data_IF_096197074122
#
_entry.id   IF_096197074122
#
_cell.length_a   1.000
_cell.length_b   1.000
_cell.length_c   1.000
_cell.angle_alpha   90.00
_cell.angle_beta   90.00
_cell.angle_gamma   90.00
#
_symmetry.space_group_name_H-M   'P 1'
#
loop_
_entity.id
_entity.type
_entity.pdbx_description
1 polymer ?
#
# COMPACT_ATOMS: atom_id res chain seq x y z
N UNK A 1 -5.01 10.04 7.58
CA UNK A 1 -3.58 10.21 7.65
C UNK A 1 -2.85 8.98 6.42
N UNK A 2 -2.32 9.77 5.40
CA UNK A 2 -1.64 9.44 4.42
C UNK A 2 -0.51 8.47 4.83
N UNK A 3 -0.17 6.73 4.51
CA UNK A 3 1.13 5.92 4.82
C UNK A 3 2.56 6.67 4.26
N UNK A 4 2.99 7.17 5.26
CA UNK A 4 4.19 8.25 5.23
C UNK A 4 4.86 7.90 3.84
N UNK A 5 5.00 6.81 3.54
CA UNK A 5 6.04 6.34 2.64
C UNK A 5 5.18 6.32 1.03
N UNK A 6 3.58 5.78 1.03
CA UNK A 6 3.08 6.41 -0.16
C UNK A 6 2.79 7.22 -1.14
N UNK A 7 3.05 7.60 -2.27
CA UNK A 7 2.78 8.74 -3.29
C UNK A 7 1.21 8.41 -3.50
N UNK A 8 1.09 9.63 -3.44
CA UNK A 8 -0.77 10.01 -3.49
C UNK A 8 -1.43 9.12 -4.84
N UNK A 9 -0.58 8.91 -5.69
CA UNK A 9 -1.11 7.71 -7.12
C UNK A 9 -0.97 6.35 -6.33
N UNK A 10 -0.08 5.56 -5.48
CA UNK A 10 -0.45 4.76 -4.78
C UNK A 10 -0.94 4.40 -4.07
N UNK A 11 -1.31 5.40 -3.14
CA UNK A 11 -2.55 5.53 -2.57
C UNK A 11 -3.90 5.38 -3.07
N UNK A 12 -3.74 6.20 -3.87
CA UNK A 12 -5.44 5.84 -4.62
C UNK A 12 -5.65 4.67 -5.20
N UNK A 13 -4.26 4.59 -5.66
CA UNK A 13 -4.88 3.02 -6.64
C UNK A 13 -5.06 1.46 -5.78
N UNK A 14 -4.02 1.50 -4.26
CA UNK A 14 -4.56 1.01 -3.38
C UNK A 14 -5.82 0.63 -2.86
N UNK A 15 -6.72 1.97 -2.87
CA UNK A 15 -7.75 2.40 -2.10
C UNK A 15 -9.11 2.21 -3.07
N UNK A 16 -8.63 1.90 -4.44
CA UNK A 16 -9.71 1.51 -5.65
C UNK A 16 -9.74 -0.33 -5.64
N UNK A 17 -8.49 -0.65 -5.36
CA UNK A 17 -8.33 -2.31 -5.52
C UNK A 17 -9.33 -2.44 -4.00
N UNK A 18 -8.90 -1.81 -2.64
CA UNK A 18 -10.01 -2.47 -1.85
C UNK A 18 -11.21 -2.05 -2.17
N UNK A 19 -11.60 -1.25 -2.79
CA UNK A 19 -13.09 -1.28 -3.48
C UNK A 19 -13.39 -2.17 -3.66
N UNK A 20 -12.54 -3.12 -4.25
CA UNK A 20 -13.09 -4.41 -5.54
C UNK A 20 -12.75 -3.46 -7.24
N UNK A 21 -12.35 -2.88 -7.30
CA UNK A 21 -11.83 -2.78 -8.66
C UNK A 21 -11.06 -3.02 -9.51
N UNK A 22 -11.09 -3.72 -10.78
CA UNK A 22 -10.15 -4.29 -11.86
C UNK A 22 -9.21 -2.96 -12.29
N UNK A 23 -7.43 -3.69 -13.01
CA UNK A 23 -6.78 -3.03 -12.91
C UNK A 23 -7.34 -2.31 -14.12
N UNK A 24 -8.00 -2.86 -14.98
CA UNK A 24 -8.60 -1.74 -16.37
C UNK A 24 -9.31 -0.73 -16.08
N UNK A 25 -9.98 -0.78 -14.46
CA UNK A 25 -11.05 0.28 -14.55
C UNK A 25 -10.00 1.56 -13.69
N UNK A 26 -9.46 0.75 -13.01
CA UNK A 26 -8.26 1.94 -11.94
C UNK A 26 -7.71 2.38 -12.76
N UNK A 27 -6.76 1.89 -14.13
CA UNK A 27 -6.27 2.93 -15.01
C UNK A 27 -7.03 3.53 -15.86
N UNK A 28 -8.01 3.99 -16.11
CA UNK A 28 -9.23 4.76 -17.13
C UNK A 28 -9.59 5.67 -15.91
N UNK A 29 -9.73 5.25 -14.65
CA UNK A 29 -9.96 6.42 -13.59
C UNK A 29 -9.05 7.42 -12.92
N UNK A 30 -7.70 6.48 -13.28
CA UNK A 30 -6.52 7.76 -12.64
C UNK A 30 -5.30 8.11 -13.95
N UNK A 31 -6.01 7.89 -15.15
CA UNK A 31 -5.91 8.02 -16.78
C UNK A 31 -4.27 7.65 -16.74
N UNK A 32 -3.88 6.45 -16.58
CA UNK A 32 -2.85 5.67 -16.49
C UNK A 32 -3.18 4.34 -17.61
N UNK A 33 -1.63 3.73 -18.00
CA UNK A 33 -2.21 2.34 -18.59
C UNK A 33 -2.05 1.70 -17.58
N UNK A 34 -2.49 0.39 -17.63
CA UNK A 34 -2.82 -0.65 -17.21
C UNK A 34 -1.32 -1.54 -16.39
N UNK A 35 -0.55 -0.98 -17.43
CA UNK A 35 1.02 -1.92 -16.73
C UNK A 35 1.23 -0.72 -15.51
N UNK A 36 1.40 0.53 -15.85
CA UNK A 36 1.72 1.24 -14.98
C UNK A 36 0.73 1.31 -13.77
N UNK A 37 -0.51 1.25 -13.51
CA UNK A 37 -1.54 0.84 -12.04
C UNK A 37 -0.66 -0.51 -11.63
N UNK A 38 -0.40 -1.63 -12.72
CA UNK A 38 0.41 -2.91 -11.69
C UNK A 38 2.34 -2.24 -11.04
N UNK A 39 2.47 -1.92 -11.99
CA UNK A 39 4.13 -0.85 -11.19
C UNK A 39 3.50 -0.08 -9.99
N UNK A 40 2.53 0.42 -10.23
CA UNK A 40 2.61 1.22 -8.80
C UNK A 40 1.94 0.21 -7.37
N UNK A 41 0.82 -0.91 -7.97
CA UNK A 41 0.80 -1.70 -6.74
C UNK A 41 1.56 -2.40 -6.45
N UNK A 42 2.96 -3.10 -7.15
CA UNK A 42 4.10 -3.39 -6.89
C UNK A 42 4.90 -2.57 -5.72
N UNK A 43 4.64 -1.34 -6.64
CA UNK A 43 5.91 -0.44 -5.04
C UNK A 43 5.44 -0.26 -4.19
N UNK A 44 3.68 0.27 -4.11
CA UNK A 44 2.91 -0.07 -2.67
C UNK A 44 3.09 -1.06 -2.11
N UNK A 45 2.88 -2.35 -2.69
CA UNK A 45 2.61 -3.24 -1.63
C UNK A 45 4.28 -3.61 -0.81
N UNK A 46 5.10 -3.75 -1.58
CA UNK A 46 6.75 -3.37 -0.75
C UNK A 46 6.57 -2.45 0.33
N UNK A 47 6.42 -0.94 0.17
CA UNK A 47 6.18 -0.14 1.18
C UNK A 47 5.23 -0.70 2.47
N UNK A 48 4.23 -1.17 2.25
CA UNK A 48 2.97 -1.40 3.32
C UNK A 48 3.87 -2.61 4.51
N UNK A 49 4.62 -3.87 3.01
CA UNK A 49 4.90 -4.99 3.77
C UNK A 49 6.29 -4.54 5.01
N UNK A 50 6.99 -3.55 4.38
CA UNK A 50 8.27 -2.65 5.50
C UNK A 50 7.61 -2.28 6.42
N UNK A 51 6.44 -1.06 6.40
CA UNK A 51 5.83 -0.74 7.34
C UNK A 51 5.08 -1.81 8.59
N UNK A 52 4.21 -3.11 7.84
CA UNK A 52 3.67 -4.36 8.44
C UNK A 52 4.91 -4.59 9.48
N UNK A 53 5.66 -5.11 8.94
CA UNK A 53 6.91 -5.45 9.44
C UNK A 53 7.85 -4.56 10.72
N UNK A 54 7.98 -3.58 10.30
CA UNK A 54 7.89 -2.55 11.72
C UNK A 54 6.96 -2.52 12.87
N UNK A 55 6.20 -2.36 12.57
CA UNK A 55 4.83 -2.30 13.36
C UNK A 55 4.90 -3.87 14.01
N UNK A 56 4.80 -4.94 13.55
CA UNK A 56 5.12 -6.16 14.05
C UNK A 56 6.87 -6.65 14.84
N UNK A 57 7.94 -5.54 14.57
CA UNK A 57 9.22 -5.21 16.00
C UNK A 57 8.38 -4.94 16.79
N UNK A 58 8.06 -3.49 16.41
CA UNK A 58 7.21 -2.21 17.56
C UNK A 58 6.54 -3.56 18.77
N UNK A 59 5.61 -4.23 18.44
CA UNK A 59 4.79 -5.02 18.68
C UNK A 59 5.49 -6.15 19.69
N UNK A 60 6.95 -6.70 19.27
CA UNK A 60 7.21 -7.92 19.66
C UNK A 60 8.36 -7.42 21.36
N UNK A 61 8.76 -6.40 20.75
CA UNK A 61 9.64 -5.23 22.10
C UNK A 61 8.92 -5.01 22.59
N UNK A 62 7.83 -4.75 22.91
CA UNK A 62 6.76 -3.97 23.67
C UNK A 62 6.32 -5.10 24.43
N UNK A 63 6.07 -6.59 24.23
CA UNK A 63 5.80 -8.09 24.78
C UNK A 63 6.72 -8.31 25.68
N UNK A 64 8.17 -7.81 25.08
CA UNK A 64 9.04 -8.48 25.91
C UNK A 64 9.73 -7.85 27.85
N UNK A 65 8.90 -6.69 27.56
CA UNK A 65 8.70 -5.72 28.87
C UNK A 65 8.10 -5.64 29.90
N UNK A 66 7.44 -6.55 29.55
CA UNK A 66 5.87 -7.08 30.66
C UNK A 66 6.29 -7.98 31.61
N UNK A 67 7.35 -8.37 31.96
CA UNK A 67 7.74 -9.56 33.23
C UNK A 67 8.47 -9.10 34.11
#
# INVERSE_FOLDING_TARGET
MPVPELSRTEERIVLLVAQGRSRPEIAAEVGLDARTVEWHLAQAHRKLEKASALVDRVRVRQQGRKS
#
